data_IF_489449211084
#
_entry.id   IF_489449211084
#
_cell.length_a   1.000
_cell.length_b   1.000
_cell.length_c   1.000
_cell.angle_alpha   90.00
_cell.angle_beta   90.00
_cell.angle_gamma   90.00
#
_symmetry.space_group_name_H-M   'P 1'
#
loop_
_entity.id
_entity.type
_entity.pdbx_description
1 polymer ?
#
# COMPACT_ATOMS: atom_id res chain seq x y z
N UNK A 1 8.01 -20.41 29.11
CA UNK A 1 7.93 -19.32 28.75
C UNK A 1 7.13 -19.25 27.74
N UNK A 2 6.42 -18.12 27.27
CA UNK A 2 5.43 -17.59 26.46
C UNK A 2 5.62 -16.74 25.26
N UNK A 3 6.95 -16.54 24.92
CA UNK A 3 7.62 -15.47 23.94
C UNK A 3 7.28 -16.43 22.81
N UNK A 4 7.61 -17.69 22.74
CA UNK A 4 7.13 -18.55 21.41
C UNK A 4 5.80 -18.20 20.71
N UNK A 5 4.81 -18.44 22.21
CA UNK A 5 3.41 -18.79 21.24
C UNK A 5 3.24 -16.97 21.06
N UNK A 6 3.50 -15.68 21.69
CA UNK A 6 3.93 -14.36 21.56
C UNK A 6 4.39 -13.47 19.75
N UNK A 7 5.29 -14.42 19.84
CA UNK A 7 5.84 -14.37 18.83
C UNK A 7 4.97 -14.62 17.22
N UNK A 8 4.67 -16.11 17.81
CA UNK A 8 3.73 -16.48 16.57
C UNK A 8 2.32 -15.75 15.85
N UNK A 9 1.61 -14.95 17.37
CA UNK A 9 0.60 -14.04 17.50
C UNK A 9 0.81 -13.09 16.96
N UNK A 10 2.03 -12.77 17.06
CA UNK A 10 2.74 -11.11 16.73
C UNK A 10 3.23 -11.18 15.04
N UNK A 11 3.24 -11.71 14.63
CA UNK A 11 3.87 -12.54 13.36
C UNK A 11 2.76 -11.52 12.52
N UNK A 12 2.72 -10.95 11.83
CA UNK A 12 1.83 -10.29 10.30
C UNK A 12 1.47 -11.29 9.37
N UNK A 13 0.34 -11.82 9.01
CA UNK A 13 0.05 -12.76 7.93
C UNK A 13 -0.74 -12.00 6.56
N UNK A 14 -0.79 -12.38 5.86
CA UNK A 14 -2.22 -12.11 4.83
C UNK A 14 -3.39 -13.23 4.44
N UNK A 15 -4.25 -12.85 4.99
CA UNK A 15 -5.36 -13.40 4.65
C UNK A 15 -6.67 -13.04 3.67
N UNK A 16 -7.04 -13.44 3.17
CA UNK A 16 -8.04 -13.28 2.01
C UNK A 16 -9.58 -13.20 2.52
N UNK A 17 -9.72 -12.14 2.76
CA UNK A 17 -11.44 -12.52 3.34
C UNK A 17 -12.62 -12.17 2.45
N UNK A 18 -11.96 -11.51 1.34
CA UNK A 18 -13.35 -11.51 0.25
C UNK A 18 -12.96 -11.37 -1.00
N UNK A 19 -13.40 -11.99 -2.23
CA UNK A 19 -12.69 -11.67 -3.46
C UNK A 19 -13.92 -11.15 -4.66
N UNK A 20 -13.83 -9.75 -4.74
CA UNK A 20 -15.02 -9.30 -5.39
C UNK A 20 -14.39 -8.83 -6.74
N UNK A 21 -15.43 -9.63 -8.28
CA UNK A 21 -16.38 -10.10 -8.23
C UNK A 21 -16.06 -11.49 -7.72
N UNK A 22 -17.43 -12.19 -7.40
CA UNK A 22 -16.58 -13.69 -6.59
C UNK A 22 -16.12 -14.72 -7.56
N UNK A 23 -15.35 -15.22 -7.16
CA UNK A 23 -14.85 -15.83 -8.17
C UNK A 23 -13.72 -17.05 -7.30
N UNK A 24 -13.40 -17.95 -7.69
CA UNK A 24 -12.04 -18.56 -7.23
C UNK A 24 -10.86 -18.47 -7.10
N UNK A 25 -9.88 -18.45 -5.83
CA UNK A 25 -8.90 -17.91 -5.93
C UNK A 25 -7.45 -17.85 -7.07
N UNK A 26 -7.77 -19.67 -7.10
CA UNK A 26 -6.71 -19.68 -8.22
C UNK A 26 -6.79 -18.98 -9.57
N UNK A 27 -8.08 -18.22 -9.80
CA UNK A 27 -8.68 -17.64 -10.93
C UNK A 27 -7.74 -15.79 -10.51
N UNK A 28 -8.20 -15.60 -9.02
CA UNK A 28 -7.53 -14.17 -8.84
C UNK A 28 -6.06 -14.42 -8.95
N UNK A 29 -5.26 -15.84 -8.79
CA UNK A 29 -3.21 -15.73 -8.68
C UNK A 29 -3.13 -16.61 -10.42
N UNK A 30 -4.56 -16.58 -11.40
CA UNK A 30 -3.93 -16.99 -12.36
C UNK A 30 -4.00 -14.80 -13.40
N UNK A 31 -4.43 -14.44 -12.46
CA UNK A 31 -4.14 -13.15 -12.90
C UNK A 31 -2.44 -12.28 -13.24
N UNK A 32 -2.16 -11.33 -13.76
CA UNK A 32 -0.30 -11.82 -13.91
C UNK A 32 -0.18 -9.94 -12.67
N UNK A 33 -1.54 -9.11 -13.06
CA UNK A 33 -0.91 -7.64 -12.49
C UNK A 33 -1.94 -7.62 -11.51
N UNK A 34 -1.13 -6.81 -10.37
CA UNK A 34 -1.96 -6.64 -8.84
C UNK A 34 -1.63 -5.32 -8.86
N UNK A 35 -2.59 -4.89 -8.23
CA UNK A 35 -2.92 -3.05 -7.85
C UNK A 35 -2.89 -3.05 -5.84
N UNK A 36 -2.13 -2.71 -5.91
CA UNK A 36 -2.31 -2.08 -4.19
C UNK A 36 -2.24 -1.01 -3.94
N UNK A 37 -3.76 -0.48 -3.11
CA UNK A 37 -3.94 0.69 -2.69
C UNK A 37 -3.06 0.89 -1.21
N UNK A 38 -2.61 1.69 -1.15
CA UNK A 38 -1.86 2.28 0.31
C UNK A 38 -2.63 3.68 0.79
N UNK A 39 -3.35 3.43 1.93
CA UNK A 39 -3.87 4.95 2.52
C UNK A 39 -3.10 5.13 4.10
N UNK A 40 -2.34 6.09 3.79
CA UNK A 40 -2.00 6.56 4.73
C UNK A 40 -2.22 6.57 6.22
N UNK A 41 -3.65 6.94 6.18
CA UNK A 41 -4.15 7.30 7.55
C UNK A 41 -4.68 5.84 8.54
N UNK A 42 -4.49 4.75 7.59
CA UNK A 42 -4.63 3.42 7.94
C UNK A 42 -3.32 2.73 8.56
N UNK A 43 -3.03 2.46 9.85
CA UNK A 43 -2.32 2.16 10.54
C UNK A 43 -1.67 0.40 10.41
N UNK A 44 -2.82 -0.47 9.99
CA UNK A 44 -2.69 -1.56 8.95
C UNK A 44 -0.84 -1.31 8.15
N UNK A 45 -0.46 0.10 7.82
CA UNK A 45 0.29 -0.04 6.31
C UNK A 45 1.44 0.41 7.06
N UNK A 46 1.65 -0.23 8.42
CA UNK A 46 3.15 0.33 9.28
C UNK A 46 3.88 -0.67 8.52
N UNK A 47 5.18 -0.22 8.54
CA UNK A 47 6.48 -0.82 8.17
C UNK A 47 6.24 -2.77 8.25
N UNK A 48 6.12 -3.24 9.14
CA UNK A 48 6.08 -5.03 9.75
C UNK A 48 5.22 -5.32 8.65
N UNK A 49 3.59 -4.91 8.73
CA UNK A 49 3.04 -5.25 7.89
C UNK A 49 3.00 -4.96 6.18
N UNK A 50 3.34 -4.02 6.04
CA UNK A 50 3.48 -3.61 4.74
C UNK A 50 4.58 -4.74 3.82
N UNK A 51 5.79 -4.66 4.89
CA UNK A 51 7.02 -6.03 4.08
C UNK A 51 6.51 -6.93 4.02
N UNK A 52 4.91 -7.75 4.83
CA UNK A 52 4.81 -8.89 4.64
C UNK A 52 3.27 -9.20 3.49
N UNK A 53 2.74 -8.02 3.54
CA UNK A 53 2.42 -7.99 2.41
C UNK A 53 2.84 -7.92 0.89
N UNK A 54 3.61 -6.86 0.87
CA UNK A 54 4.33 -6.82 -0.48
C UNK A 54 5.08 -8.11 -0.85
N UNK A 55 5.82 -8.99 -0.18
CA UNK A 55 6.50 -10.16 -0.34
C UNK A 55 5.54 -11.04 -0.82
N UNK A 56 4.21 -10.96 0.12
CA UNK A 56 2.79 -11.78 -0.46
C UNK A 56 2.09 -11.79 -1.76
N UNK A 57 2.46 -10.31 -2.15
CA UNK A 57 1.67 -10.40 -3.63
C UNK A 57 2.58 -10.36 -4.66
N UNK A 58 3.96 -10.07 -4.05
CA UNK A 58 5.45 -10.38 -4.97
C UNK A 58 5.79 -12.09 -5.38
N UNK A 59 5.31 -12.89 -4.26
CA UNK A 59 5.10 -14.27 -4.41
C UNK A 59 4.01 -14.55 -5.52
N UNK A 60 2.82 -14.11 -5.16
CA UNK A 60 1.83 -14.40 -5.86
C UNK A 60 1.18 -13.74 -7.10
N UNK A 61 2.53 -12.66 -7.82
CA UNK A 61 1.87 -11.58 -8.98
C UNK A 61 3.19 -11.93 -9.83
N UNK A 62 3.39 -11.49 -11.28
CA UNK A 62 4.25 -11.21 -11.61
C UNK A 62 4.67 -9.66 -11.70
N UNK A 63 3.45 -8.94 -11.39
CA UNK A 63 3.74 -7.21 -11.88
C UNK A 63 2.71 -6.80 -10.07
N UNK A 64 3.07 -6.25 -9.75
CA UNK A 64 2.29 -5.34 -8.76
C UNK A 64 2.80 -3.47 -8.84
N UNK A 65 1.71 -2.99 -8.78
CA UNK A 65 1.59 -1.16 -8.53
C UNK A 65 0.86 -1.36 -7.42
N UNK A 66 2.01 -0.92 -6.64
CA UNK A 66 0.97 -0.22 -5.27
C UNK A 66 1.10 1.39 -5.13
N UNK A 67 0.01 1.65 -5.19
CA UNK A 67 -0.29 2.99 -5.57
C UNK A 67 -0.75 3.77 -4.08
N UNK A 68 0.05 5.07 -3.80
CA UNK A 68 -0.12 5.83 -2.60
C UNK A 68 -0.91 6.75 -2.95
N UNK A 69 -1.88 6.45 -1.46
CA UNK A 69 -3.20 7.31 -1.61
C UNK A 69 -2.69 8.64 -0.98
N UNK A 70 -1.72 9.21 -1.60
CA UNK A 70 -1.19 10.78 -0.45
C UNK A 70 -2.28 12.20 -0.82
N UNK A 71 -2.35 12.14 -1.87
CA UNK A 71 -3.41 13.34 -2.08
C UNK A 71 -5.27 13.20 -1.46
N UNK A 72 -5.36 11.84 -1.13
CA UNK A 72 -6.38 11.48 -0.20
C UNK A 72 -6.31 11.94 0.75
N UNK A 73 -5.38 12.12 1.38
CA UNK A 73 -5.00 12.38 3.32
C UNK A 73 -5.22 14.07 3.62
N UNK A 74 -5.57 14.90 1.83
CA UNK A 74 -6.17 16.07 1.99
C UNK A 74 -7.42 16.28 2.85
N UNK A 75 -8.07 15.24 2.54
CA UNK A 75 -9.43 15.78 2.97
C UNK A 75 -9.56 15.12 4.89
N UNK A 76 -8.45 14.12 4.96
CA UNK A 76 -8.46 13.82 6.75
C UNK A 76 -7.74 15.41 7.25
N UNK A 77 -7.03 15.98 6.59
CA UNK A 77 -6.47 17.61 7.11
C UNK A 77 -7.58 18.53 7.32
N UNK A 78 -8.43 18.57 5.99
CA UNK A 78 -9.72 19.52 6.40
C UNK A 78 -10.40 19.47 7.29
N UNK A 79 -10.55 17.93 7.36
CA UNK A 79 -11.69 17.41 8.38
C UNK A 79 -11.50 17.41 9.77
N UNK A 80 -9.98 17.23 9.89
CA UNK A 80 -9.66 17.10 11.64
C UNK A 80 -8.98 18.76 11.80
N UNK A 81 -8.52 19.54 10.76
CA UNK A 81 -7.40 20.66 11.42
C UNK A 81 -7.90 21.76 11.34
N UNK A 82 -9.27 21.89 9.85
CA UNK A 82 -10.35 22.81 9.40
C UNK A 82 -9.11 23.19 8.22
N UNK A 83 -8.25 22.95 8.05
CA UNK A 83 -7.13 23.07 6.80
C UNK A 83 -7.78 23.63 5.71
N UNK A 84 -7.41 24.75 5.25
CA UNK A 84 -7.57 25.32 3.77
C UNK A 84 -7.35 24.37 2.82
N UNK A 85 -7.92 24.40 1.36
CA UNK A 85 -7.27 23.55 0.30
C UNK A 85 -5.79 22.95 -0.40
N UNK A 86 -4.76 24.24 -0.28
CA UNK A 86 -3.60 24.36 -0.08
C UNK A 86 -2.67 23.69 0.68
N UNK A 87 -3.36 23.99 1.84
CA UNK A 87 -2.41 23.35 3.37
C UNK A 87 -2.60 22.11 3.50
N UNK A 88 -4.01 21.68 3.35
CA UNK A 88 -4.20 20.30 3.25
C UNK A 88 -3.60 19.76 2.35
N UNK A 89 -3.36 20.06 1.07
CA UNK A 89 -3.09 19.22 0.18
C UNK A 89 -1.19 18.91 0.43
N UNK A 90 -0.25 20.24 0.78
CA UNK A 90 0.55 20.39 1.07
C UNK A 90 1.51 19.47 2.14
N UNK A 91 0.37 19.30 2.99
CA UNK A 91 0.21 18.52 4.81
C UNK A 91 0.27 17.27 3.84
N UNK A 92 -0.66 16.39 3.03
CA UNK A 92 -1.11 15.29 2.61
C UNK A 92 0.38 15.04 1.67
N UNK A 93 0.87 16.29 1.10
CA UNK A 93 1.83 15.67 0.37
C UNK A 93 3.12 15.09 1.17
N UNK A 94 2.99 16.06 2.37
CA UNK A 94 4.68 15.62 3.28
C UNK A 94 4.49 14.70 3.90
N UNK A 95 3.13 14.15 4.28
CA UNK A 95 3.00 12.29 5.18
C UNK A 95 3.52 11.36 3.80
N UNK A 96 3.26 11.71 2.45
CA UNK A 96 3.53 10.77 1.49
C UNK A 96 4.88 11.01 1.47
N UNK A 97 5.58 11.75 1.15
CA UNK A 97 7.35 12.02 1.18
C UNK A 97 7.77 11.51 2.35
N UNK A 98 7.34 11.66 3.88
CA UNK A 98 7.70 10.89 4.46
C UNK A 98 7.62 9.14 4.41
N UNK A 99 6.19 8.92 4.10
CA UNK A 99 6.00 7.63 3.87
C UNK A 99 7.35 6.94 2.93
N UNK A 100 7.88 7.79 1.52
CA UNK A 100 8.05 6.95 0.95
C UNK A 100 9.47 6.99 0.92
N UNK A 101 10.09 7.78 2.26
CA UNK A 101 11.52 7.66 2.73
C UNK A 101 11.77 6.45 3.48
N UNK A 102 10.60 6.43 4.78
CA UNK A 102 10.60 5.66 5.67
C UNK A 102 10.57 4.02 4.98
N UNK A 103 10.22 3.86 3.51
CA UNK A 103 10.18 2.72 2.95
C UNK A 103 10.74 2.51 2.16
N UNK A 104 11.54 2.92 1.93
CA UNK A 104 12.33 2.89 0.18
C UNK A 104 12.85 1.88 0.47
N UNK A 105 13.63 1.52 1.50
CA UNK A 105 14.33 0.15 1.70
C UNK A 105 13.55 -0.92 1.18
N UNK A 106 12.17 -0.70 1.68
CA UNK A 106 11.43 -2.01 1.26
C UNK A 106 11.29 -2.43 0.14
N UNK A 107 11.22 -1.47 -0.91
CA UNK A 107 10.72 -1.42 -2.26
C UNK A 107 12.00 -1.74 -2.84
N UNK A 108 13.42 -1.31 -1.97
CA UNK A 108 14.20 -1.65 -2.83
C UNK A 108 14.72 -3.26 -3.17
N UNK A 109 14.50 -4.07 -2.36
CA UNK A 109 14.37 -5.38 -2.15
C UNK A 109 13.86 -6.25 -3.33
N UNK A 110 12.65 -5.75 -4.06
CA UNK A 110 12.08 -5.93 -5.04
C UNK A 110 12.82 -5.54 -6.41
N UNK A 111 13.15 -6.27 -7.71
CA UNK A 111 12.72 -5.74 -8.99
C UNK A 111 11.46 -4.54 -9.25
N UNK A 112 12.85 -3.57 -9.52
CA UNK A 112 11.56 -1.97 -9.95
C UNK A 112 10.66 -2.91 -11.03
N UNK A 113 10.62 -3.61 -11.78
CA UNK A 113 9.74 -3.82 -12.88
C UNK A 113 8.28 -4.83 -12.02
N UNK A 114 8.99 -5.76 -11.31
CA UNK A 114 7.92 -6.59 -10.50
C UNK A 114 7.40 -5.74 -9.42
N UNK A 115 7.96 -4.60 -8.44
CA UNK A 115 7.05 -4.35 -7.84
C UNK A 115 7.72 -2.55 -7.76
N UNK A 116 6.82 -1.67 -8.23
CA UNK A 116 6.45 -0.43 -8.52
C UNK A 116 5.83 0.36 -6.99
N UNK A 117 6.46 1.60 -6.52
CA UNK A 117 5.34 2.62 -6.56
C UNK A 117 5.73 3.89 -6.68
N UNK A 118 3.94 4.03 -6.65
CA UNK A 118 3.44 5.47 -7.52
C UNK A 118 2.57 6.02 -6.52
N UNK A 119 2.43 7.17 -6.81
CA UNK A 119 1.98 8.21 -6.12
C UNK A 119 0.31 8.35 -6.79
N UNK A 120 -0.47 8.94 -6.00
CA UNK A 120 -1.86 9.05 -6.68
C UNK A 120 -1.79 10.15 -8.09
N UNK A 121 -1.71 11.14 -7.83
CA UNK A 121 -1.39 12.23 -8.78
C UNK A 121 -0.69 11.42 -10.37
N UNK A 122 0.64 10.52 -9.93
CA UNK A 122 1.13 10.06 -10.97
C UNK A 122 0.44 8.82 -11.56
N UNK A 123 -0.16 8.35 -10.76
CA UNK A 123 -1.23 6.92 -11.39
C UNK A 123 -2.24 7.93 -12.33
N UNK A 124 -2.83 8.69 -11.78
CA UNK A 124 -3.93 9.68 -12.56
C UNK A 124 -3.63 10.48 -14.02
N UNK A 125 -2.39 10.28 -14.29
CA UNK A 125 -1.48 10.88 -15.54
C UNK A 125 -0.93 10.15 -15.68
N UNK A 126 -0.96 8.39 -15.69
CA UNK A 126 -0.62 7.03 -16.52
C UNK A 126 -1.13 6.83 -17.11
N UNK A 127 -0.66 5.15 -17.59
CA UNK A 127 -1.69 4.89 -18.64
C UNK A 127 -2.87 3.72 -18.37
N UNK A 128 -2.50 3.89 -16.33
CA UNK A 128 -3.62 3.12 -15.89
C UNK A 128 -4.99 3.50 -16.27
N UNK A 129 -5.04 4.79 -16.50
CA UNK A 129 -6.35 5.48 -16.61
C UNK A 129 -6.99 5.54 -18.02
N UNK A 130 -6.27 4.56 -19.23
CA UNK A 130 -6.46 5.01 -20.19
C UNK A 130 -7.01 3.68 -20.99
#
# INVERSE_FOLDING_TARGET
MRSDLDSNKSLPSVEIVKILPSMPEQEVFSQKKCYIGISLANPIFKRGNLDVLLRWASDKFEQCLVILGDDLCRFNQTIRFGSGPDEALQAAHRIGDAFIEKTADLFEQFDPEKMKLVRWDENLQGDLYR
#
